data_IF_422073526253
#
_entry.id   IF_422073526253
#
_cell.length_a   1.000
_cell.length_b   1.000
_cell.length_c   1.000
_cell.angle_alpha   90.00
_cell.angle_beta   90.00
_cell.angle_gamma   90.00
#
_symmetry.space_group_name_H-M   'P 1'
#
loop_
_entity.id
_entity.type
_entity.pdbx_description
1 polymer ?
#
# COMPACT_ATOMS: atom_id res chain seq x y z
N UNK A 1 14.46 -17.31 14.86
CA UNK A 1 15.29 -16.90 13.69
C UNK A 1 15.23 -16.71 12.65
N UNK A 2 14.91 -15.43 11.82
CA UNK A 2 14.30 -14.91 10.83
C UNK A 2 14.80 -15.18 9.46
N UNK A 3 13.75 -16.03 8.89
CA UNK A 3 14.20 -16.53 7.80
C UNK A 3 14.56 -15.17 6.61
N UNK A 4 15.50 -14.98 6.32
CA UNK A 4 16.36 -14.25 5.02
C UNK A 4 15.24 -14.35 4.36
N UNK A 5 14.86 -12.88 3.70
CA UNK A 5 13.65 -12.80 2.32
C UNK A 5 14.88 -13.12 1.50
N UNK A 6 14.44 -13.71 0.28
CA UNK A 6 15.35 -13.78 -0.82
C UNK A 6 16.29 -12.84 -1.28
N UNK A 7 17.39 -12.72 -1.87
CA UNK A 7 18.24 -11.14 -2.36
C UNK A 7 17.29 -10.91 -2.96
N UNK A 8 16.50 -11.20 -4.15
CA UNK A 8 15.88 -10.70 -4.94
C UNK A 8 14.18 -9.71 -4.48
N UNK A 9 13.71 -10.67 -3.48
CA UNK A 9 12.44 -10.28 -2.83
C UNK A 9 12.86 -9.15 -2.01
N UNK A 10 13.98 -9.67 -1.34
CA UNK A 10 14.64 -7.87 -0.29
C UNK A 10 14.33 -6.39 -1.54
N UNK A 11 15.42 -6.87 -2.38
CA UNK A 11 15.56 -5.59 -3.31
C UNK A 11 14.55 -5.14 -4.01
N UNK A 12 13.31 -5.66 -4.00
CA UNK A 12 12.07 -5.24 -4.59
C UNK A 12 11.63 -4.57 -3.53
N UNK A 13 10.99 -4.96 -2.67
CA UNK A 13 10.65 -4.20 -1.51
C UNK A 13 11.44 -3.23 -0.77
N UNK A 14 12.19 -3.08 -0.89
CA UNK A 14 13.06 -1.57 -0.50
C UNK A 14 13.40 -1.07 -1.99
N UNK A 15 13.35 -1.37 -2.86
CA UNK A 15 13.13 -0.45 -4.48
C UNK A 15 11.62 0.22 -4.20
N UNK A 16 10.74 -0.70 -3.67
CA UNK A 16 9.28 -0.31 -3.48
C UNK A 16 9.33 1.03 -2.15
N UNK A 17 9.70 0.73 -1.13
CA UNK A 17 10.03 1.85 -0.32
C UNK A 17 10.72 3.04 -0.40
N UNK A 18 11.91 2.82 -0.91
CA UNK A 18 12.51 4.34 -1.96
C UNK A 18 11.81 4.44 -2.67
N UNK A 19 10.83 4.13 -3.47
CA UNK A 19 10.24 5.02 -4.44
C UNK A 19 9.27 5.52 -4.15
N UNK A 20 8.84 4.91 -3.00
CA UNK A 20 7.54 5.57 -2.32
C UNK A 20 8.11 6.99 -1.26
N UNK A 21 9.28 6.51 -0.76
CA UNK A 21 9.81 7.73 0.16
C UNK A 21 10.29 8.96 -0.71
N UNK A 22 10.51 8.55 -2.02
CA UNK A 22 11.16 9.60 -2.76
C UNK A 22 9.37 10.47 -3.60
N UNK A 23 8.58 10.32 -3.20
CA UNK A 23 7.58 10.73 -3.96
C UNK A 23 7.12 11.85 -2.83
N UNK A 24 7.27 13.29 -3.75
CA UNK A 24 6.92 14.37 -2.92
C UNK A 24 6.08 15.00 -3.63
N UNK A 25 4.69 14.77 -2.76
CA UNK A 25 3.51 15.95 -3.37
C UNK A 25 3.47 16.87 -1.82
N UNK A 26 2.72 17.81 -2.06
CA UNK A 26 2.85 19.07 -1.32
C UNK A 26 1.72 18.74 -0.55
N UNK A 27 1.86 19.07 0.71
CA UNK A 27 0.42 18.27 1.77
C UNK A 27 0.53 17.12 2.46
N UNK A 28 1.20 15.83 1.44
CA UNK A 28 1.06 14.60 1.85
C UNK A 28 2.80 14.46 2.44
N UNK A 29 2.72 13.66 3.32
CA UNK A 29 4.18 13.11 4.00
C UNK A 29 4.04 11.91 4.47
N UNK A 30 5.27 11.14 3.52
CA UNK A 30 4.87 9.71 4.18
C UNK A 30 5.75 9.03 5.12
N UNK A 31 5.17 7.93 5.97
CA UNK A 31 5.75 7.95 7.47
C UNK A 31 5.79 6.42 7.49
N UNK A 32 5.44 5.47 6.98
CA UNK A 32 5.31 4.17 6.82
C UNK A 32 5.37 3.21 5.77
N UNK A 33 5.27 2.18 5.73
CA UNK A 33 5.09 0.96 4.43
C UNK A 33 4.93 -0.17 5.50
N UNK A 34 4.08 -0.68 5.32
CA UNK A 34 3.85 -2.28 6.21
C UNK A 34 2.75 -3.30 5.19
N UNK A 35 2.73 -3.96 5.26
CA UNK A 35 2.33 -5.47 4.71
C UNK A 35 1.39 -6.05 5.34
N UNK A 36 0.23 -6.02 5.19
CA UNK A 36 -0.96 -6.73 5.79
C UNK A 36 -1.05 -7.81 4.71
N UNK A 37 -1.62 -9.14 5.28
CA UNK A 37 -2.66 -10.24 4.65
C UNK A 37 -3.77 -10.03 4.72
N UNK A 38 -4.18 -10.43 3.22
CA UNK A 38 -5.55 -10.09 2.94
C UNK A 38 -6.67 -11.33 3.48
N UNK A 39 -7.06 -10.48 4.47
CA UNK A 39 -8.05 -11.67 5.48
C UNK A 39 -9.43 -11.64 4.56
N UNK A 40 -9.86 -11.05 3.76
CA UNK A 40 -11.56 -11.10 3.27
C UNK A 40 -11.35 -12.29 2.54
N UNK A 41 -10.89 -12.96 1.93
CA UNK A 41 -10.60 -13.72 1.15
C UNK A 41 -9.83 -15.23 1.60
N UNK A 42 -10.06 -16.72 1.04
CA UNK A 42 -9.42 -17.67 0.83
C UNK A 42 -7.81 -17.43 0.21
N UNK A 43 -7.42 -16.30 0.07
CA UNK A 43 -6.10 -16.27 -0.09
C UNK A 43 -5.16 -16.31 1.01
N UNK A 44 -5.38 -17.05 2.38
CA UNK A 44 -4.53 -17.54 2.96
C UNK A 44 -4.68 -19.31 3.57
N UNK A 45 -5.73 -19.73 2.62
CA UNK A 45 -5.57 -20.88 2.32
C UNK A 45 -4.83 -21.18 1.50
N UNK A 46 -4.80 -20.51 0.35
CA UNK A 46 -4.18 -20.64 -0.76
C UNK A 46 -2.57 -20.32 -0.64
N UNK A 47 -2.30 -19.45 0.12
CA UNK A 47 -0.86 -19.16 0.52
C UNK A 47 0.07 -20.32 1.32
N UNK A 48 -1.22 -20.91 2.11
CA UNK A 48 -0.48 -22.68 2.76
C UNK A 48 -0.42 -23.52 1.83
N UNK A 49 -1.25 -23.46 0.89
CA UNK A 49 -1.43 -24.98 -0.53
C UNK A 49 -0.27 -24.73 -0.74
N UNK A 50 0.20 -23.27 -1.18
CA UNK A 50 1.77 -22.75 -2.33
C UNK A 50 2.87 -23.01 -1.34
N UNK A 51 2.83 -22.86 -0.40
CA UNK A 51 3.74 -23.23 0.66
C UNK A 51 4.16 -24.98 1.24
N UNK A 52 3.02 -25.42 1.38
CA UNK A 52 3.14 -26.85 1.51
C UNK A 52 3.38 -27.71 -0.17
N UNK A 53 2.91 -26.94 -1.21
CA UNK A 53 3.45 -27.62 -2.32
C UNK A 53 4.98 -27.41 -2.68
N UNK A 54 5.09 -26.30 -2.42
CA UNK A 54 6.73 -26.07 -2.41
C UNK A 54 8.09 -26.68 -1.68
N UNK A 55 7.25 -26.94 -0.62
CA UNK A 55 8.29 -27.52 0.19
C UNK A 55 8.41 -29.28 0.08
N UNK A 56 6.75 -29.40 -0.48
CA UNK A 56 6.95 -31.10 -1.31
C UNK A 56 7.52 -31.03 -2.63
N UNK A 57 7.80 -30.44 -3.06
CA UNK A 57 8.79 -30.27 -4.47
C UNK A 57 10.30 -29.90 -4.48
N UNK A 58 10.53 -29.41 -3.19
CA UNK A 58 12.08 -28.67 -2.54
C UNK A 58 12.27 -27.47 -3.47
N UNK A 59 11.09 -27.11 -4.20
CA UNK A 59 11.68 -25.44 -4.76
C UNK A 59 12.31 -24.51 -3.74
N UNK A 60 13.31 -23.83 -3.87
CA UNK A 60 13.57 -22.64 -3.11
C UNK A 60 12.86 -21.58 -2.88
N UNK A 61 12.46 -21.60 -1.40
CA UNK A 61 11.39 -20.61 -1.24
C UNK A 61 12.09 -18.98 -1.33
N UNK A 62 11.47 -18.45 -1.72
CA UNK A 62 11.98 -17.09 -2.04
C UNK A 62 12.19 -16.36 -0.34
N UNK A 63 12.83 -16.79 1.02
CA UNK A 63 12.44 -16.13 1.88
C UNK A 63 11.37 -17.20 2.55
N UNK A 64 10.79 -15.99 3.35
CA UNK A 64 9.58 -16.22 4.13
C UNK A 64 8.04 -16.07 3.12
N UNK A 65 8.22 -15.88 1.80
CA UNK A 65 7.64 -15.59 0.43
C UNK A 65 7.30 -17.06 -0.05
N UNK A 66 6.69 -17.39 -0.71
CA UNK A 66 6.08 -19.26 -1.37
C UNK A 66 6.12 -18.80 -2.61
N UNK A 67 6.10 -17.60 -2.82
CA UNK A 67 6.00 -17.04 -4.44
C UNK A 67 6.40 -15.60 -4.58
N UNK A 68 6.70 -15.45 -6.00
CA UNK A 68 7.37 -13.65 -6.23
C UNK A 68 6.14 -12.82 -5.11
N UNK A 69 7.01 -11.96 -4.68
CA UNK A 69 6.08 -10.90 -4.34
C UNK A 69 5.44 -9.99 -5.02
N UNK A 70 5.46 -9.73 -5.98
CA UNK A 70 4.88 -9.20 -6.94
C UNK A 70 3.72 -9.99 -7.36
N UNK A 71 3.87 -11.47 -7.77
CA UNK A 71 2.47 -12.04 -7.56
C UNK A 71 1.79 -12.45 -6.25
N UNK A 72 2.51 -12.05 -5.19
CA UNK A 72 1.55 -12.45 -3.93
C UNK A 72 0.35 -10.68 -4.50
N UNK A 73 1.06 -9.77 -4.68
CA UNK A 73 0.41 -8.25 -4.85
C UNK A 73 -0.71 -8.35 -5.48
N UNK A 74 -0.39 -8.80 -7.06
CA UNK A 74 -1.39 -9.11 -8.44
C UNK A 74 -2.42 -10.06 -7.78
N UNK A 75 -2.37 -11.25 -6.97
CA UNK A 75 -3.21 -12.30 -6.54
C UNK A 75 -3.62 -11.32 -4.96
N UNK A 76 -3.45 -10.37 -4.99
CA UNK A 76 -4.09 -9.54 -3.60
C UNK A 76 -4.45 -10.79 -2.36
N UNK A 77 -3.03 -11.42 -2.40
CA UNK A 77 -3.03 -12.14 -1.08
C UNK A 77 -2.26 -11.06 -0.06
N UNK A 78 -1.04 -10.25 -0.16
CA UNK A 78 -1.03 -9.48 0.17
C UNK A 78 -1.57 -7.94 0.12
N UNK A 79 -1.62 -6.80 0.98
CA UNK A 79 -2.06 -5.87 0.39
C UNK A 79 -1.00 -4.78 1.11
N UNK A 80 0.09 -4.28 0.42
CA UNK A 80 0.69 -2.65 0.98
C UNK A 80 0.08 -1.71 1.56
N UNK A 81 0.15 -1.53 2.80
CA UNK A 81 -1.01 -0.53 3.34
C UNK A 81 0.46 0.78 3.74
N UNK A 82 0.67 1.80 3.26
CA UNK A 82 0.95 2.90 3.12
C UNK A 82 0.20 4.38 3.97
N UNK A 83 1.01 4.34 4.91
CA UNK A 83 0.74 5.61 5.83
C UNK A 83 1.60 7.05 5.92
N UNK A 84 0.19 7.86 5.55
CA UNK A 84 0.40 9.10 5.21
C UNK A 84 -0.24 9.81 5.90
N UNK A 85 0.87 11.23 6.37
CA UNK A 85 0.03 12.67 6.76
C UNK A 85 -0.78 13.57 5.76
N UNK A 86 -1.65 13.77 5.82
CA UNK A 86 -1.96 14.83 5.65
C UNK A 86 -2.32 15.93 6.12
N UNK A 87 -1.10 17.25 5.64
CA UNK A 87 -1.16 18.54 6.33
C UNK A 87 -2.31 19.67 5.56
N UNK A 88 -3.33 19.56 6.06
CA UNK A 88 -4.06 20.26 5.41
C UNK A 88 -3.78 22.06 5.49
N UNK A 89 -3.62 22.35 4.37
CA UNK A 89 -2.89 24.03 3.94
C UNK A 89 -4.35 24.67 4.79
N UNK A 90 -3.33 26.22 5.35
CA UNK A 90 -4.46 26.94 6.16
C UNK A 90 -5.42 27.62 5.31
N UNK A 91 -5.54 28.19 4.48
CA UNK A 91 -6.47 28.78 3.32
C UNK A 91 -7.69 27.33 3.06
N UNK A 92 -7.59 25.90 3.56
CA UNK A 92 -8.20 25.00 3.11
C UNK A 92 -8.99 24.84 4.85
N UNK A 93 -8.86 24.98 5.49
CA UNK A 93 -9.20 24.94 7.24
C UNK A 93 -11.07 24.80 7.01
N UNK A 94 -11.77 25.60 6.36
CA UNK A 94 -13.14 25.71 6.64
C UNK A 94 -13.67 25.11 5.01
N UNK A 95 -12.82 24.11 4.19
CA UNK A 95 -13.90 23.58 2.63
C UNK A 95 -14.92 22.89 3.32
N UNK A 96 -15.66 22.91 2.70
CA UNK A 96 -16.33 21.39 2.68
C UNK A 96 -16.12 20.11 2.27
N UNK A 97 -16.81 18.74 3.38
CA UNK A 97 -16.07 17.63 3.36
C UNK A 97 -15.89 17.08 1.84
N UNK A 98 -17.02 17.25 1.03
CA UNK A 98 -16.77 16.83 -0.46
C UNK A 98 -15.39 17.48 -1.19
N UNK A 99 -15.46 18.64 -0.98
CA UNK A 99 -14.25 19.36 -1.56
C UNK A 99 -13.01 18.89 -1.41
N UNK A 100 -12.52 18.77 -0.11
CA UNK A 100 -11.85 18.03 0.57
C UNK A 100 -11.41 16.91 0.38
N UNK A 101 -12.54 15.97 -0.02
CA UNK A 101 -12.67 14.32 0.08
C UNK A 101 -11.75 14.93 -2.04
N UNK A 102 -12.29 15.25 -2.60
CA UNK A 102 -11.78 15.44 -4.02
C UNK A 102 -10.46 15.93 -3.56
N UNK A 103 -10.11 16.48 -3.21
CA UNK A 103 -8.65 17.39 -3.27
C UNK A 103 -7.40 16.03 -3.18
N UNK A 104 -8.21 15.38 -1.48
CA UNK A 104 -7.18 14.44 -0.88
C UNK A 104 -7.00 13.65 -2.35
N UNK A 105 -7.94 12.70 -2.71
CA UNK A 105 -8.01 11.61 -3.83
C UNK A 105 -7.22 12.38 -4.96
N UNK A 106 -6.90 13.34 -5.59
CA UNK A 106 -5.95 13.81 -6.21
C UNK A 106 -4.40 13.31 -5.86
N UNK A 107 -4.44 13.95 -4.44
CA UNK A 107 -3.42 14.21 -4.14
C UNK A 107 -2.49 12.60 -4.40
N UNK A 108 -3.62 12.14 -3.61
CA UNK A 108 -2.84 9.68 -3.14
C UNK A 108 -3.16 9.70 -4.81
N UNK A 109 -3.57 9.84 -5.86
CA UNK A 109 -3.76 9.83 -7.24
C UNK A 109 -1.88 9.82 -7.49
N UNK A 110 -1.73 11.53 -7.11
CA UNK A 110 -0.40 11.94 -7.91
C UNK A 110 0.49 11.17 -7.05
N UNK A 111 0.63 11.04 -5.80
CA UNK A 111 1.45 10.20 -5.22
C UNK A 111 2.03 8.49 -5.33
N UNK A 112 0.89 7.99 -6.20
CA UNK A 112 0.48 6.76 -6.38
C UNK A 112 1.38 6.57 -7.82
N UNK A 113 0.79 7.20 -8.33
CA UNK A 113 1.46 7.57 -9.82
C UNK A 113 2.30 7.95 -10.41
N UNK A 114 3.09 8.62 -9.50
CA UNK A 114 4.98 9.13 -9.10
C UNK A 114 5.55 8.26 -9.42
N UNK A 115 5.51 6.59 -9.31
CA UNK A 115 6.22 5.90 -9.34
C UNK A 115 5.72 4.83 -9.83
N UNK A 116 5.98 3.56 -10.56
CA UNK A 116 5.26 2.39 -10.97
C UNK A 116 5.25 1.75 -9.96
N UNK A 117 4.26 1.50 -9.00
CA UNK A 117 3.56 0.48 -8.41
C UNK A 117 3.30 -0.78 -9.11
N UNK A 118 3.62 -1.81 -8.62
CA UNK A 118 2.81 -3.20 -9.53
C UNK A 118 1.55 -3.15 -8.77
N UNK A 119 0.70 -4.07 -10.39
CA UNK A 119 -0.90 -4.28 -10.04
C UNK A 119 -1.23 -4.69 -8.36
N UNK A 120 -2.22 -4.22 -7.85
CA UNK A 120 -2.48 -5.24 -6.87
C UNK A 120 -3.56 -4.32 -6.43
N UNK A 121 -3.92 -4.90 -4.84
CA UNK A 121 -4.95 -3.83 -4.29
C UNK A 121 -3.86 -3.15 -3.10
N UNK A 122 -3.89 -1.59 -2.30
CA UNK A 122 -3.06 -1.05 -2.18
C UNK A 122 -4.15 -0.84 -0.90
N UNK A 123 -3.64 -0.46 0.43
CA UNK A 123 -4.20 0.46 1.83
C UNK A 123 -3.47 1.52 1.75
N UNK A 124 -4.06 2.68 1.52
CA UNK A 124 -3.85 4.01 1.97
C UNK A 124 -4.36 4.44 3.45
N UNK A 125 -3.41 4.79 4.81
CA UNK A 125 -3.86 4.57 6.16
C UNK A 125 -3.86 6.20 5.60
N UNK A 126 -4.25 7.46 6.31
CA UNK A 126 -4.26 8.77 6.03
C UNK A 126 -4.66 9.02 7.56
N UNK A 127 -3.92 9.62 7.92
CA UNK A 127 -3.77 10.59 9.01
C UNK A 127 -3.62 12.41 8.58
N UNK A 128 -5.03 13.41 9.05
CA UNK A 128 -5.21 14.61 8.26
C UNK A 128 -4.82 14.93 9.69
N UNK A 129 -4.16 16.23 9.46
CA UNK A 129 -3.80 17.03 10.84
C UNK A 129 -3.83 18.34 9.98
N UNK A 130 -4.71 19.18 11.14
CA UNK A 130 -4.85 21.03 10.96
C UNK A 130 -3.75 21.42 11.79
N UNK A 131 -3.20 22.27 11.54
CA UNK A 131 -2.26 22.56 12.66
C UNK A 131 -1.27 21.45 12.86
N UNK A 132 -0.86 21.10 13.96
CA UNK A 132 -0.66 19.98 14.88
C UNK A 132 -1.52 19.12 15.00
N UNK A 133 -2.88 18.95 15.36
CA UNK A 133 -3.68 18.79 15.98
C UNK A 133 -3.84 17.25 14.84
N UNK A 134 -4.10 15.75 15.00
CA UNK A 134 -5.01 14.92 14.48
C UNK A 134 -6.83 15.65 14.53
N UNK A 135 -7.15 15.28 13.55
CA UNK A 135 -8.79 15.51 13.34
C UNK A 135 -9.14 14.98 12.52
N UNK A 136 -8.89 13.70 12.07
CA UNK A 136 -9.18 12.39 11.44
C UNK A 136 -8.26 11.30 11.17
N UNK A 137 -8.89 10.16 10.99
CA UNK A 137 -7.59 8.99 10.42
C UNK A 137 -8.96 8.26 9.46
N UNK A 138 -7.99 7.41 8.19
CA UNK A 138 -9.27 6.79 7.44
C UNK A 138 -8.35 6.21 6.93
N UNK A 139 -8.56 4.94 6.45
CA UNK A 139 -8.04 3.49 5.36
C UNK A 139 -8.67 4.07 3.63
N UNK A 140 -7.90 4.34 2.90
CA UNK A 140 -8.34 4.28 1.63
C UNK A 140 -8.09 2.81 0.82
N UNK A 141 -8.83 1.81 0.35
CA UNK A 141 -8.01 1.29 -0.53
C UNK A 141 -8.15 1.42 -2.01
N UNK A 142 -7.12 1.17 -2.47
CA UNK A 142 -6.79 1.35 -4.30
C UNK A 142 -6.13 0.45 -4.53
N UNK A 143 -7.11 0.54 -6.06
CA UNK A 143 -6.67 -0.54 -6.78
C UNK A 143 -6.10 -0.22 -8.11
N UNK A 144 -4.49 -0.84 -8.26
CA UNK A 144 -3.17 -0.05 -9.25
C UNK A 144 -3.35 -1.24 -10.22
N UNK A 145 -3.63 -0.66 -11.48
CA UNK A 145 -3.36 -1.73 -12.40
C UNK A 145 -2.69 -0.59 -13.52
N UNK A 146 -1.85 -1.15 -14.60
CA UNK A 146 -1.16 -1.25 -15.23
C UNK A 146 0.11 0.07 -14.48
N UNK A 147 0.23 0.40 -13.52
CA UNK A 147 0.96 1.13 -12.79
C UNK A 147 0.26 2.69 -12.98
N UNK A 148 -1.45 2.51 -12.40
CA UNK A 148 -1.75 3.86 -12.79
C UNK A 148 -2.97 3.22 -11.55
N UNK A 149 -3.42 4.11 -10.55
CA UNK A 149 -4.83 4.25 -9.52
C UNK A 149 -6.26 4.09 -10.87
N UNK A 150 -6.60 2.38 -10.96
CA UNK A 150 -8.15 2.34 -11.83
C UNK A 150 -9.06 2.62 -10.72
N UNK A 151 -9.29 2.19 -9.37
CA UNK A 151 -10.25 2.33 -8.40
C UNK A 151 -9.93 2.74 -6.83
N UNK A 152 -10.70 3.50 -6.65
CA UNK A 152 -10.54 4.03 -5.09
C UNK A 152 -12.04 3.78 -4.43
N UNK A 153 -11.62 2.47 -3.66
CA UNK A 153 -12.74 1.30 -2.87
C UNK A 153 -12.73 2.28 -1.53
N UNK A 154 -13.44 3.35 -1.13
CA UNK A 154 -13.14 4.24 0.00
C UNK A 154 -14.05 3.24 0.94
N UNK A 155 -13.57 3.19 2.22
CA UNK A 155 -13.66 2.23 2.97
C UNK A 155 -14.13 3.54 4.51
N UNK A 156 -14.57 4.56 4.58
CA UNK A 156 -14.83 4.89 5.27
C UNK A 156 -15.90 4.68 6.72
N UNK A 157 -15.16 3.76 7.49
CA UNK A 157 -15.94 3.43 8.88
C UNK A 157 -15.97 4.16 9.50
#
# INVERSE_FOLDING_TARGET
>A
MGIEASPGTSDFLKSLESAIKESTVSGLKFEGLHFEFNDQSDHMAYYDQILKKNQQERRPLQGMYPMDVQELFQKEIFIPKLELQYLVPNDQNNLPDEAYMNDLETLIKEFLNKKPLPNGLYAVEIAQYKEDKLVRKGVYYVRMNNHQVVEFLKDLS
#
